data_IF_705175539288
#
_entry.id   IF_705175539288
#
_cell.length_a   1.000
_cell.length_b   1.000
_cell.length_c   1.000
_cell.angle_alpha   90.00
_cell.angle_beta   90.00
_cell.angle_gamma   90.00
#
_symmetry.space_group_name_H-M   'P 1'
#
loop_
_entity.id
_entity.type
_entity.pdbx_description
1 polymer ?
#
# COMPACT_ATOMS: atom_id res chain seq x y z
N UNK A 1 3.83 -0.63 -22.42
CA UNK A 1 3.26 0.17 -20.90
C UNK A 1 1.69 0.23 -21.05
N UNK A 2 1.08 -0.09 -19.84
CA UNK A 2 -0.25 -0.03 -19.63
C UNK A 2 -0.87 0.58 -18.38
N UNK A 3 -2.35 1.43 -18.70
CA UNK A 3 -2.83 2.70 -18.03
C UNK A 3 -4.01 1.59 -17.63
N UNK A 4 -4.59 1.67 -16.46
CA UNK A 4 -6.31 1.56 -15.90
C UNK A 4 -6.71 3.24 -15.64
N UNK A 5 -8.35 2.84 -15.71
CA UNK A 5 -8.57 4.64 -15.64
C UNK A 5 -9.74 3.73 -14.70
N UNK A 6 -10.38 5.14 -13.85
CA UNK A 6 -11.15 5.42 -13.10
C UNK A 6 -12.96 5.42 -14.06
N UNK A 7 -13.98 5.42 -13.40
CA UNK A 7 -15.26 5.39 -14.21
C UNK A 7 -15.04 6.79 -14.44
N UNK A 8 -14.71 7.75 -14.23
CA UNK A 8 -14.66 9.25 -14.45
C UNK A 8 -13.92 9.06 -15.46
N UNK A 9 -12.83 8.54 -16.42
CA UNK A 9 -12.34 8.64 -17.17
C UNK A 9 -10.80 9.05 -17.42
N UNK A 10 -10.43 9.09 -15.41
CA UNK A 10 -9.17 9.95 -15.04
C UNK A 10 -8.34 8.55 -14.93
N UNK A 11 -6.80 8.44 -15.10
CA UNK A 11 -5.80 7.41 -14.79
C UNK A 11 -5.88 7.25 -13.39
N UNK A 12 -6.24 5.62 -13.15
CA UNK A 12 -6.32 5.20 -11.89
C UNK A 12 -4.17 4.37 -11.83
N UNK A 13 -3.94 3.69 -12.43
CA UNK A 13 -2.60 3.24 -12.29
C UNK A 13 -1.78 3.34 -13.88
N UNK A 14 -0.43 2.81 -13.66
CA UNK A 14 0.44 3.07 -15.15
C UNK A 14 1.39 2.58 -14.53
N UNK A 15 1.91 1.75 -15.70
CA UNK A 15 2.78 1.07 -15.28
C UNK A 15 3.48 -0.16 -17.03
N UNK A 16 3.74 -1.13 -16.19
CA UNK A 16 4.18 -2.25 -17.21
C UNK A 16 4.51 -3.59 -16.94
N UNK A 17 3.78 -4.39 -17.64
CA UNK A 17 3.99 -5.50 -17.12
C UNK A 17 5.03 -6.82 -18.06
N UNK A 18 5.49 -7.74 -17.68
CA UNK A 18 6.60 -8.37 -17.87
C UNK A 18 6.07 -10.01 -18.24
N UNK A 19 6.66 -10.54 -19.81
CA UNK A 19 6.06 -11.62 -19.96
C UNK A 19 6.59 -12.65 -18.95
N UNK A 20 5.98 -13.24 -18.13
CA UNK A 20 7.30 -14.50 -17.07
C UNK A 20 6.96 -15.74 -18.11
N UNK A 21 6.16 -16.11 -18.77
CA UNK A 21 6.70 -17.77 -19.64
C UNK A 21 4.94 -16.97 -21.11
N UNK A 22 4.83 -18.45 -21.30
CA UNK A 22 4.00 -18.32 -22.32
C UNK A 22 2.56 -18.01 -22.20
N UNK A 23 2.12 -18.04 -21.05
CA UNK A 23 0.42 -18.21 -20.25
C UNK A 23 0.33 -17.31 -18.97
N UNK A 24 1.47 -16.24 -18.74
CA UNK A 24 1.38 -14.61 -17.61
C UNK A 24 2.28 -14.25 -18.03
N UNK A 25 1.83 -13.43 -17.30
CA UNK A 25 2.38 -11.77 -17.31
C UNK A 25 2.01 -11.49 -15.47
N UNK A 26 3.27 -10.14 -15.29
CA UNK A 26 3.32 -10.14 -14.08
C UNK A 26 3.85 -8.02 -14.07
N UNK A 27 3.25 -7.77 -12.55
CA UNK A 27 3.36 -6.07 -12.67
C UNK A 27 5.34 -6.06 -12.79
N UNK A 28 5.72 -5.35 -13.23
CA UNK A 28 7.18 -4.99 -13.71
C UNK A 28 7.83 -3.65 -12.99
N UNK A 29 8.45 -3.17 -12.68
CA UNK A 29 9.57 -1.80 -12.64
C UNK A 29 8.40 -0.63 -12.08
N UNK A 30 8.30 0.48 -12.37
CA UNK A 30 7.86 1.71 -11.72
C UNK A 30 6.02 1.54 -11.44
N UNK A 31 5.46 2.05 -10.74
CA UNK A 31 3.91 1.84 -11.08
C UNK A 31 4.17 3.49 -10.41
N UNK A 32 2.50 3.81 -11.04
CA UNK A 32 2.29 5.29 -10.40
C UNK A 32 0.53 4.95 -9.87
N UNK A 33 0.24 4.76 -9.13
CA UNK A 33 -0.93 5.21 -9.17
C UNK A 33 -1.70 6.76 -8.36
N UNK A 34 -2.94 6.93 -9.24
CA UNK A 34 -3.59 8.12 -8.66
C UNK A 34 -4.80 8.22 -7.99
N UNK A 35 -5.22 9.41 -7.54
CA UNK A 35 -7.01 9.37 -6.89
C UNK A 35 -7.65 9.71 -7.97
N UNK A 36 -8.70 9.13 -7.64
CA UNK A 36 -9.79 10.26 -8.78
C UNK A 36 -9.93 11.20 -9.11
N UNK A 37 -9.63 12.53 -8.34
CA UNK A 37 -9.38 13.62 -8.25
C UNK A 37 -8.23 13.91 -9.44
N UNK A 38 -6.81 13.17 -9.56
CA UNK A 38 -5.95 13.27 -10.51
C UNK A 38 -4.68 13.42 -10.08
N UNK A 39 -4.78 13.17 -8.55
CA UNK A 39 -3.82 13.49 -7.59
C UNK A 39 -2.44 12.36 -7.41
N UNK A 40 -1.10 12.41 -7.65
CA UNK A 40 -0.62 11.39 -7.48
C UNK A 40 -1.07 10.59 -5.48
N UNK A 41 -1.28 9.28 -6.09
CA UNK A 41 -1.32 8.56 -4.11
C UNK A 41 -0.27 8.01 -4.38
N UNK A 42 0.06 6.99 -5.24
CA UNK A 42 1.46 6.25 -4.82
C UNK A 42 2.41 6.05 -5.64
N UNK A 43 3.91 5.73 -5.57
CA UNK A 43 4.60 5.19 -6.20
C UNK A 43 5.52 3.85 -5.95
N UNK A 44 5.85 3.01 -6.33
CA UNK A 44 5.78 1.71 -6.29
C UNK A 44 6.76 0.87 -7.21
N UNK A 45 7.61 0.38 -6.51
CA UNK A 45 8.56 -1.24 -8.02
C UNK A 45 8.11 -2.34 -7.57
N UNK A 46 8.48 -2.68 -8.67
CA UNK A 46 7.69 -4.25 -8.56
C UNK A 46 9.24 -4.87 -9.11
N UNK A 47 9.54 -6.21 -8.45
CA UNK A 47 10.80 -6.73 -9.04
C UNK A 47 10.04 -7.87 -9.62
N UNK A 48 10.52 -8.54 -10.91
CA UNK A 48 9.69 -9.92 -11.62
C UNK A 48 10.25 -10.88 -10.54
N UNK A 49 8.76 -11.80 -10.35
CA UNK A 49 8.40 -12.68 -9.37
C UNK A 49 9.27 -12.74 -8.10
N UNK A 50 9.47 -10.87 -7.63
CA UNK A 50 9.30 -10.72 -6.28
C UNK A 50 8.82 -10.27 -5.11
N UNK A 51 8.52 -10.72 -4.34
CA UNK A 51 7.76 -10.29 -3.22
C UNK A 51 8.48 -10.44 -2.57
N UNK A 52 9.02 -8.74 -1.24
CA UNK A 52 7.30 -7.41 -1.17
C UNK A 52 7.26 -6.77 -2.08
N UNK A 53 6.11 -6.04 -2.37
CA UNK A 53 6.55 -4.84 -2.90
C UNK A 53 7.53 -3.55 -2.62
N UNK A 54 8.06 -2.63 -3.62
CA UNK A 54 9.18 -1.39 -2.59
C UNK A 54 8.12 -0.25 -2.90
N UNK A 55 8.05 0.64 -1.74
CA UNK A 55 6.83 1.67 -1.84
C UNK A 55 7.94 2.64 -1.84
N UNK A 56 8.10 4.06 -2.78
CA UNK A 56 8.68 4.53 -2.96
C UNK A 56 8.33 6.17 -2.14
N UNK A 57 6.92 6.34 -2.99
CA UNK A 57 6.02 7.54 -2.04
C UNK A 57 4.96 6.94 -2.16
N UNK A 58 4.25 7.74 -1.47
CA UNK A 58 2.62 7.66 -0.78
C UNK A 58 2.27 9.19 -0.63
N UNK A 59 1.40 9.67 -0.84
CA UNK A 59 0.57 10.79 -0.71
C UNK A 59 -0.74 10.73 -0.49
N UNK A 60 -1.69 11.32 0.87
CA UNK A 60 -2.96 11.20 0.93
C UNK A 60 -3.11 12.00 0.37
N UNK A 61 -5.07 11.77 -0.02
CA UNK A 61 -5.52 12.54 -0.76
C UNK A 61 -6.03 13.77 -0.41
N UNK A 62 -6.10 14.65 0.68
CA UNK A 62 -5.40 15.74 0.65
C UNK A 62 -4.33 16.22 0.21
N UNK A 63 -2.61 15.72 0.15
CA UNK A 63 -2.18 16.30 -0.53
C UNK A 63 -0.25 16.27 0.10
N UNK A 64 -0.72 15.70 1.09
CA UNK A 64 0.53 15.19 2.17
C UNK A 64 1.07 14.17 1.82
N UNK A 65 2.58 14.65 1.62
CA UNK A 65 3.31 13.44 1.19
C UNK A 65 3.65 12.34 3.11
N UNK A 66 3.16 11.11 2.87
CA UNK A 66 3.71 10.50 4.28
C UNK A 66 4.79 9.42 4.50
N UNK A 67 4.78 9.10 2.52
CA UNK A 67 6.26 8.65 2.41
C UNK A 67 7.03 9.12 1.52
N UNK A 68 7.76 9.07 1.79
CA UNK A 68 9.19 9.91 0.78
C UNK A 68 9.94 9.01 0.12
N UNK A 69 10.76 9.19 -0.56
CA UNK A 69 12.05 8.06 -1.20
C UNK A 69 12.31 6.46 0.14
N UNK A 70 11.07 6.21 0.08
CA UNK A 70 10.96 4.71 0.83
C UNK A 70 11.41 4.58 2.01
N UNK A 71 10.86 5.99 2.91
CA UNK A 71 11.10 6.22 4.58
C UNK A 71 9.90 6.93 4.94
N UNK A 72 9.14 6.54 5.62
CA UNK A 72 8.03 7.09 6.31
C UNK A 72 6.94 6.22 6.45
N UNK A 73 4.84 6.39 5.75
CA UNK A 73 4.58 5.33 6.21
C UNK A 73 2.87 5.59 5.03
N UNK A 74 2.71 4.48 5.14
CA UNK A 74 1.88 4.08 4.25
C UNK A 74 0.18 3.53 5.16
N UNK A 75 -1.08 3.98 4.38
CA UNK A 75 -2.45 3.17 5.15
C UNK A 75 -2.86 2.14 3.78
N UNK A 76 -3.15 1.32 4.56
CA UNK A 76 -4.42 0.55 3.30
C UNK A 76 -5.86 0.34 3.98
N UNK A 77 -6.53 0.58 3.12
CA UNK A 77 -8.21 -0.01 4.00
C UNK A 77 -8.03 -1.69 3.66
N UNK A 78 -8.53 -2.05 4.55
CA UNK A 78 -8.81 -3.51 3.87
C UNK A 78 -10.22 -3.72 3.43
N UNK A 79 -10.45 -4.42 2.51
CA UNK A 79 -11.20 -4.56 0.85
C UNK A 79 -12.41 -5.29 1.87
N UNK A 80 -12.80 -6.02 2.94
CA UNK A 80 -13.72 -6.62 3.60
C UNK A 80 -14.22 -6.24 4.99
N UNK A 81 -13.18 -4.98 5.24
CA UNK A 81 -14.18 -4.25 5.99
C UNK A 81 -13.45 -2.70 5.80
N UNK A 82 -14.79 -2.10 4.98
CA UNK A 82 -14.32 -0.35 4.83
C UNK A 82 -13.70 0.40 5.87
N UNK A 83 -13.64 0.10 7.19
CA UNK A 83 -13.45 0.60 7.83
C UNK A 83 -12.29 0.51 8.74
N UNK A 84 -11.67 -0.78 8.59
CA UNK A 84 -10.38 -1.15 8.77
C UNK A 84 -9.39 -0.53 8.43
N UNK A 85 -8.57 0.59 8.94
CA UNK A 85 -7.49 0.67 8.33
C UNK A 85 -6.02 0.61 9.20
N UNK A 86 -4.60 -0.13 8.48
CA UNK A 86 -3.85 -0.22 9.07
C UNK A 86 -2.67 1.09 8.55
N UNK A 87 -1.96 1.42 8.72
CA UNK A 87 -1.05 2.13 8.89
C UNK A 87 0.59 1.22 9.39
N UNK A 88 1.16 1.36 8.46
CA UNK A 88 2.54 1.07 7.93
C UNK A 88 3.72 1.74 8.07
N UNK A 89 4.65 1.43 8.79
CA UNK A 89 6.12 1.68 8.94
C UNK A 89 6.76 1.36 7.70
N UNK A 90 7.21 2.17 6.98
CA UNK A 90 7.73 1.93 5.96
C UNK A 90 9.33 2.49 6.01
N UNK A 91 10.93 1.46 5.63
CA UNK A 91 11.58 2.01 5.77
C UNK A 91 12.57 1.06 4.52
N UNK A 92 13.70 1.72 3.86
CA UNK A 92 14.05 1.25 2.97
C UNK A 92 13.28 1.19 1.69
N UNK A 93 12.06 1.53 1.21
CA UNK A 93 11.02 0.77 0.59
C UNK A 93 10.26 0.13 0.68
N UNK A 94 10.60 -1.07 2.28
CA UNK A 94 10.15 -1.92 2.68
C UNK A 94 8.67 -1.82 4.12
N UNK A 95 7.80 -2.80 4.18
CA UNK A 95 7.25 -3.11 5.53
C UNK A 95 8.23 -3.37 6.88
N UNK A 96 9.19 -2.87 7.45
CA UNK A 96 10.11 -2.73 7.98
C UNK A 96 10.07 -1.95 9.63
N UNK A 97 9.01 -1.94 9.86
CA UNK A 97 8.36 -1.41 11.15
C UNK A 97 7.47 -1.79 11.77
N UNK A 98 7.06 -1.06 12.25
CA UNK A 98 5.29 -0.93 13.08
C UNK A 98 4.32 -1.09 12.31
N UNK A 99 3.60 -1.67 12.62
CA UNK A 99 2.13 -1.19 12.23
C UNK A 99 0.88 -1.24 13.06
N UNK A 100 -0.13 -0.38 12.60
CA UNK A 100 -1.41 -0.22 13.53
C UNK A 100 -2.39 -0.27 12.57
N UNK A 101 -3.45 -1.60 13.24
CA UNK A 101 -4.47 -1.52 12.35
C UNK A 101 -5.90 -1.35 13.40
N UNK A 102 -7.06 -0.26 12.77
CA UNK A 102 -7.56 0.29 13.77
C UNK A 102 -9.28 -0.48 12.85
N UNK A 103 -10.36 -0.66 13.96
CA UNK A 103 -11.27 -1.19 13.57
C UNK A 103 -12.12 -0.27 13.71
N UNK A 104 -13.31 0.29 12.76
CA UNK A 104 -14.26 0.55 12.90
C UNK A 104 -15.25 0.53 14.01
N UNK A 105 -16.05 0.39 15.05
CA UNK A 105 -17.18 0.08 15.84
C UNK A 105 -17.83 0.62 16.17
N UNK A 106 -19.33 0.99 15.82
CA UNK A 106 -20.32 2.05 16.91
C UNK A 106 -19.86 3.20 16.75
N UNK A 107 -19.41 3.42 15.44
CA UNK A 107 -19.25 5.14 14.85
C UNK A 107 -17.60 5.79 15.37
N UNK A 108 -16.96 4.82 15.97
CA UNK A 108 -15.66 5.03 16.87
C UNK A 108 -14.19 3.90 16.47
N UNK A 109 -13.04 4.50 16.10
CA UNK A 109 -11.76 4.09 15.75
C UNK A 109 -11.52 3.00 16.81
N UNK A 110 -11.02 1.91 16.79
CA UNK A 110 -10.44 1.77 18.25
C UNK A 110 -9.31 0.83 17.76
N UNK A 111 -7.89 0.88 18.46
CA UNK A 111 -6.81 -0.12 18.23
C UNK A 111 -6.80 -1.21 17.90
N UNK A 112 -7.38 -2.26 17.11
CA UNK A 112 -7.89 -3.36 17.01
C UNK A 112 -6.37 -4.37 17.02
N UNK A 113 -5.11 -3.85 16.71
CA UNK A 113 -4.17 -4.67 16.50
C UNK A 113 -2.82 -3.86 16.02
N UNK A 114 -1.78 -4.53 16.62
CA UNK A 114 -0.17 -4.06 16.57
C UNK A 114 0.54 -5.28 16.24
N UNK A 115 1.94 -5.09 15.46
CA UNK A 115 3.03 -5.61 15.97
C UNK A 115 4.60 -4.90 14.31
N UNK A 116 5.04 -5.94 14.14
CA UNK A 116 6.02 -5.03 13.12
C UNK A 116 6.02 -6.07 12.08
N UNK A 117 6.64 -5.68 11.23
CA UNK A 117 7.34 -6.30 9.85
C UNK A 117 8.66 -5.96 9.77
N UNK A 118 9.53 -7.08 9.25
CA UNK A 118 10.63 -6.91 8.54
C UNK A 118 10.50 -7.38 7.20
N UNK A 119 11.08 -7.15 6.55
CA UNK A 119 11.36 -7.69 4.84
C UNK A 119 9.82 -8.16 4.55
N UNK A 120 9.12 -6.50 4.24
CA UNK A 120 7.78 -7.12 4.24
C UNK A 120 7.27 -8.06 5.06
N UNK A 121 7.21 -9.38 5.83
CA UNK A 121 6.74 -9.62 6.38
C UNK A 121 6.33 -9.86 8.08
N UNK A 122 5.85 -10.18 8.68
CA UNK A 122 5.47 -10.14 9.88
C UNK A 122 6.10 -11.05 10.23
N UNK A 123 6.99 -10.16 11.57
CA UNK A 123 8.10 -10.44 12.48
C UNK A 123 7.68 -10.15 14.03
N UNK A 124 7.39 -11.52 14.96
CA UNK A 124 7.38 -11.59 16.20
C UNK A 124 5.69 -11.90 16.63
N UNK A 125 5.12 -11.45 17.73
CA UNK A 125 4.20 -11.73 18.13
C UNK A 125 2.83 -10.33 17.82
N UNK A 126 1.91 -10.69 16.89
CA UNK A 126 0.79 -9.85 16.93
C UNK A 126 0.19 -9.79 18.24
N UNK A 127 -0.08 -8.32 18.13
CA UNK A 127 -1.34 -8.30 19.59
C UNK A 127 -2.19 -7.50 19.11
N UNK A 128 -3.79 -8.43 19.95
CA UNK A 128 -4.89 -8.15 19.07
C UNK A 128 -5.57 -7.73 20.22
N UNK A 129 -6.22 -6.63 20.30
CA UNK A 129 -6.95 -5.79 21.73
C UNK A 129 -8.39 -6.14 20.67
N UNK A 130 -9.21 -6.60 22.34
CA UNK A 130 -10.87 -7.10 21.86
C UNK A 130 -11.19 -5.85 22.80
N UNK A 131 -12.45 -5.40 22.77
CA UNK A 131 -13.53 -4.02 22.90
C UNK A 131 -13.78 -4.49 24.20
#
# INVERSE_FOLDING_TARGET
>A
MVKDYYSNGKIYSKGYFKRIDNTSESVFGLWTYWYDNGQIKSQEYYYLNKKPVYYINFWQKSGIQILKNGNGYIYETMAFRTDDSTIFEIKDSLKNGNFKCYALEKNSFYLFSTGKYIGGVIHGKKIIYYP
#
